data_IF_148714752173
#
_entry.id   IF_148714752173
#
_cell.length_a   1.000
_cell.length_b   1.000
_cell.length_c   1.000
_cell.angle_alpha   90.00
_cell.angle_beta   90.00
_cell.angle_gamma   90.00
#
_symmetry.space_group_name_H-M   'P 1'
#
loop_
_entity.id
_entity.type
_entity.pdbx_description
1 polymer ?
#
# COMPACT_ATOMS: atom_id res chain seq x y z
N UNK A 1 8.06 6.20 18.56
CA UNK A 1 7.56 4.88 17.91
C UNK A 1 6.81 4.44 16.08
N UNK A 2 7.36 4.10 15.84
CA UNK A 2 6.97 4.03 14.15
C UNK A 2 5.49 3.50 14.49
N UNK A 3 4.74 4.31 12.91
CA UNK A 3 3.17 3.81 12.56
C UNK A 3 3.27 3.40 10.91
N UNK A 4 2.88 2.20 10.45
CA UNK A 4 3.03 1.42 9.56
C UNK A 4 1.60 1.69 8.98
N UNK A 5 1.28 2.16 7.92
CA UNK A 5 -0.03 2.71 7.12
C UNK A 5 -0.08 1.16 5.83
N UNK A 6 -0.95 0.53 5.78
CA UNK A 6 -1.49 -0.21 4.77
C UNK A 6 -2.02 0.64 3.69
N UNK A 7 -0.80 0.82 2.63
CA UNK A 7 -1.50 1.39 1.18
C UNK A 7 -1.94 0.64 0.34
N UNK A 8 -2.88 1.01 -0.38
CA UNK A 8 -3.61 0.02 -1.34
C UNK A 8 -3.10 0.82 -2.48
N UNK A 9 -3.01 2.45 -2.78
CA UNK A 9 -2.88 3.13 -3.96
C UNK A 9 -4.28 3.72 -3.92
N UNK A 10 -5.31 3.68 -3.08
CA UNK A 10 -6.62 4.72 -2.92
C UNK A 10 -6.50 5.81 -2.09
N UNK A 11 -7.24 6.70 -2.20
CA UNK A 11 -7.36 7.74 -1.61
C UNK A 11 -7.51 7.38 -0.48
N UNK A 12 -8.00 6.88 0.38
CA UNK A 12 -8.59 6.84 1.83
C UNK A 12 -6.90 6.12 2.43
N UNK A 13 -6.39 5.66 1.85
CA UNK A 13 -5.13 4.59 2.30
C UNK A 13 -3.73 6.05 2.34
N UNK A 14 -3.95 6.89 1.37
CA UNK A 14 -2.76 7.97 0.85
C UNK A 14 -3.35 9.22 2.24
N UNK A 15 -4.71 9.88 2.51
CA UNK A 15 -5.17 10.34 3.25
C UNK A 15 -4.40 10.15 4.58
N UNK A 16 -5.00 8.78 5.08
CA UNK A 16 -4.40 8.12 6.62
C UNK A 16 -3.04 8.03 6.60
N UNK A 17 -2.32 8.01 5.57
CA UNK A 17 -0.75 8.18 5.72
C UNK A 17 -0.85 9.72 5.99
N UNK A 18 -1.10 10.30 4.89
CA UNK A 18 -0.66 11.99 5.08
C UNK A 18 -1.17 12.62 6.64
N UNK A 19 -2.42 11.76 7.32
CA UNK A 19 -2.58 12.62 8.67
C UNK A 19 -1.50 12.09 9.68
N UNK A 20 -1.18 10.85 9.31
CA UNK A 20 -0.44 10.42 9.99
C UNK A 20 1.14 10.58 10.33
N UNK A 21 1.57 11.04 9.42
CA UNK A 21 2.35 11.97 8.77
C UNK A 21 3.12 13.13 9.32
N UNK A 22 1.58 13.46 9.45
CA UNK A 22 1.48 15.09 10.15
C UNK A 22 1.15 14.96 11.23
N UNK A 23 0.54 14.30 12.07
CA UNK A 23 0.40 13.99 13.33
C UNK A 23 2.09 13.95 14.59
N UNK A 24 2.91 12.81 13.37
CA UNK A 24 3.79 12.07 13.97
C UNK A 24 4.97 12.46 13.08
N UNK A 25 4.99 13.09 12.71
CA UNK A 25 6.37 13.31 11.42
C UNK A 25 6.67 12.01 10.77
N UNK A 26 7.14 13.00 9.68
CA UNK A 26 7.51 11.76 8.51
C UNK A 26 8.52 10.85 8.61
N UNK A 27 9.54 10.80 9.71
CA UNK A 27 10.16 10.12 10.12
C UNK A 27 9.73 8.67 10.98
N UNK A 28 8.57 8.96 11.84
CA UNK A 28 7.74 8.21 12.40
C UNK A 28 6.70 7.59 11.73
N UNK A 29 6.09 7.72 10.37
CA UNK A 29 5.61 7.12 9.23
C UNK A 29 5.93 6.56 8.37
N UNK A 30 5.55 5.34 8.03
CA UNK A 30 5.66 4.44 6.89
C UNK A 30 4.62 3.89 6.44
N UNK A 31 4.72 4.11 4.64
CA UNK A 31 3.71 3.18 4.22
C UNK A 31 3.94 1.83 4.00
N UNK A 32 3.29 0.93 3.61
CA UNK A 32 3.69 -0.48 3.46
C UNK A 32 2.57 -1.11 2.19
N UNK A 33 2.36 -1.65 1.22
CA UNK A 33 1.41 -1.89 0.45
C UNK A 33 1.61 -3.52 0.22
N UNK A 34 1.37 -4.28 0.13
CA UNK A 34 1.16 -5.81 0.36
C UNK A 34 0.52 -6.78 -0.76
N UNK A 35 0.80 -7.32 -1.38
CA UNK A 35 0.86 -8.43 -2.49
C UNK A 35 0.57 -9.27 -1.73
N UNK A 36 -1.04 -9.50 -2.36
CA UNK A 36 -2.03 -10.94 -1.99
C UNK A 36 -2.22 -11.66 -2.54
N UNK A 37 -2.27 -11.59 -3.69
CA UNK A 37 -2.65 -12.51 -4.86
C UNK A 37 -1.55 -12.55 -6.01
N UNK A 38 -1.54 -13.57 -6.28
CA UNK A 38 -0.51 -13.55 -7.93
C UNK A 38 -0.91 -13.96 -9.04
N UNK A 39 -2.10 -14.51 -8.99
CA UNK A 39 -2.46 -15.55 -10.25
C UNK A 39 -3.70 -15.48 -10.90
N UNK A 40 -3.71 -15.45 -12.33
CA UNK A 40 -4.92 -14.60 -13.39
C UNK A 40 -6.24 -15.63 -12.87
N UNK A 41 -5.89 -16.78 -12.37
CA UNK A 41 -7.03 -17.53 -11.69
C UNK A 41 -7.90 -17.00 -9.90
N UNK A 42 -7.14 -16.07 -9.39
CA UNK A 42 -6.86 -15.21 -8.06
C UNK A 42 -8.08 -13.79 -8.85
N UNK A 43 -7.99 -13.20 -9.80
CA UNK A 43 -7.99 -12.34 -10.56
C UNK A 43 -9.20 -12.46 -11.32
N UNK A 44 -9.31 -14.03 -11.51
CA UNK A 44 -10.99 -14.14 -12.09
C UNK A 44 -12.16 -14.50 -10.90
N UNK A 45 -11.20 -15.02 -9.99
CA UNK A 45 -12.29 -15.20 -8.51
C UNK A 45 -12.58 -13.95 -8.17
N UNK A 46 -12.00 -13.21 -7.47
CA UNK A 46 -11.90 -12.12 -7.14
C UNK A 46 -12.33 -10.56 -7.50
N UNK A 47 -13.07 -10.63 -9.26
CA UNK A 47 -13.35 -9.65 -9.99
C UNK A 47 -12.08 -8.48 -9.98
N UNK A 48 -10.85 -8.36 -9.65
CA UNK A 48 -9.84 -7.66 -9.37
C UNK A 48 -8.84 -8.14 -10.58
N UNK A 49 -8.99 -7.90 -12.14
CA UNK A 49 -8.17 -8.58 -12.85
C UNK A 49 -7.37 -7.22 -13.89
N UNK A 50 -7.31 -6.35 -12.68
CA UNK A 50 -6.21 -5.10 -14.04
C UNK A 50 -5.21 -4.30 -13.28
N UNK A 51 -5.10 -4.14 -11.87
CA UNK A 51 -4.47 -2.95 -10.98
C UNK A 51 -3.62 -3.37 -10.22
N UNK A 52 -2.93 -4.53 -9.59
CA UNK A 52 -1.99 -4.76 -8.85
C UNK A 52 -0.59 -4.39 -8.88
N UNK A 53 -0.28 -3.70 -10.05
CA UNK A 53 1.16 -3.17 -10.55
C UNK A 53 1.06 -1.76 -10.32
N UNK A 54 -0.13 -1.00 -10.94
CA UNK A 54 -0.59 -0.02 -10.93
C UNK A 54 -0.92 0.46 -9.35
N UNK A 55 -1.69 0.08 -8.75
CA UNK A 55 -2.21 0.16 -7.58
C UNK A 55 -1.05 0.42 -6.37
N UNK A 56 0.20 -0.85 -6.78
CA UNK A 56 2.10 -0.51 -5.82
C UNK A 56 2.46 0.60 -6.61
N UNK A 57 2.27 0.96 -7.82
CA UNK A 57 2.47 2.42 -8.06
C UNK A 57 2.04 3.67 -8.15
N UNK A 58 0.96 3.83 -7.30
CA UNK A 58 0.00 4.31 -7.32
C UNK A 58 0.24 4.87 -5.18
N UNK A 59 0.30 3.83 -4.91
CA UNK A 59 0.83 3.98 -3.39
C UNK A 59 2.33 4.23 -3.43
N UNK A 60 3.07 4.15 -3.87
CA UNK A 60 4.67 4.35 -4.18
C UNK A 60 4.51 5.70 -4.55
N UNK A 61 3.96 6.55 -5.66
CA UNK A 61 3.49 7.75 -5.50
C UNK A 61 3.00 8.51 -4.55
N UNK A 62 1.90 8.32 -3.78
CA UNK A 62 1.44 8.92 -2.64
C UNK A 62 2.60 8.88 -2.11
N UNK A 63 3.36 7.49 -1.28
CA UNK A 63 3.78 8.09 -0.07
C UNK A 63 5.43 9.08 -0.57
N UNK A 64 5.78 8.72 -1.59
CA UNK A 64 6.73 9.87 -1.85
C UNK A 64 6.12 11.26 -2.19
N UNK A 65 5.27 11.55 -2.22
CA UNK A 65 4.90 12.67 -2.19
C UNK A 65 4.44 13.63 -1.00
N UNK A 66 3.99 12.41 0.32
CA UNK A 66 4.40 12.68 1.33
C UNK A 66 5.50 12.68 1.88
N UNK A 67 5.98 12.45 1.66
CA UNK A 67 7.59 11.97 2.10
C UNK A 67 8.10 11.25 3.50
N UNK A 68 7.76 9.97 3.28
CA UNK A 68 7.34 8.79 4.09
C UNK A 68 8.26 7.35 3.05
N UNK A 69 8.80 6.61 4.49
CA UNK A 69 9.31 5.57 3.63
C UNK A 69 8.24 4.38 2.97
N UNK A 70 8.45 3.64 2.05
CA UNK A 70 7.65 2.89 1.52
C UNK A 70 7.89 1.95 1.64
N UNK A 71 7.25 0.36 1.79
CA UNK A 71 7.92 -1.14 1.34
C UNK A 71 6.71 -1.89 0.73
N UNK A 72 6.83 -2.87 0.46
CA UNK A 72 6.64 -4.06 -0.07
C UNK A 72 6.36 -5.04 0.66
N UNK A 73 5.76 -6.21 1.06
CA UNK A 73 5.40 -7.08 1.51
C UNK A 73 4.60 -7.97 0.80
N UNK A 74 5.44 -9.26 0.68
CA UNK A 74 4.35 -10.17 -0.36
C UNK A 74 4.30 -10.92 0.90
N UNK A 75 2.95 -11.43 1.10
CA UNK A 75 2.46 -12.44 1.61
C UNK A 75 1.34 -12.99 1.00
N UNK A 76 1.62 -13.11 -0.21
CA UNK A 76 1.20 -14.03 -1.30
C UNK A 76 0.38 -15.67 -0.56
N UNK A 77 1.69 -16.40 -0.09
CA UNK A 77 2.05 -17.57 0.55
C UNK A 77 0.53 -17.88 1.77
N UNK A 78 0.09 -16.25 2.50
CA UNK A 78 -0.75 -16.73 3.52
C UNK A 78 -2.33 -16.36 3.17
N UNK A 79 -2.21 -15.70 2.18
CA UNK A 79 -3.71 -15.95 1.65
C UNK A 79 -4.45 -16.66 0.30
N UNK A 80 -3.34 -17.96 -0.05
CA UNK A 80 -3.36 -19.29 -1.23
C UNK A 80 -4.49 -20.13 -0.48
#
# INVERSE_FOLDING_TARGET
MLSMVAMSGGVDSSVAAALTAQARGRDACAGVAMRLYSTAEDAVRSGRTCCAPDDLYDARRAAAAIGIRFYVYDAQERFR
#
